data_IF_162077053679
#
_entry.id   IF_162077053679
#
_cell.length_a   1.000
_cell.length_b   1.000
_cell.length_c   1.000
_cell.angle_alpha   90.00
_cell.angle_beta   90.00
_cell.angle_gamma   90.00
#
_symmetry.space_group_name_H-M   'P 1'
#
loop_
_entity.id
_entity.type
_entity.pdbx_description
1 polymer ?
#
# COMPACT_ATOMS: atom_id res chain seq x y z
N UNK A 1 25.91 -44.02 11.25
CA UNK A 1 25.22 -42.87 11.46
C UNK A 1 26.60 -41.85 11.34
N UNK A 2 26.21 -40.48 10.59
CA UNK A 2 27.44 -39.54 10.61
C UNK A 2 27.34 -38.52 11.49
N UNK A 3 27.25 -37.72 12.51
CA UNK A 3 27.06 -37.03 13.22
C UNK A 3 27.46 -35.68 12.57
N UNK A 4 26.29 -34.83 12.40
CA UNK A 4 27.21 -33.31 11.57
C UNK A 4 27.47 -32.36 12.63
N UNK A 5 29.10 -31.84 12.42
CA UNK A 5 29.23 -31.18 13.23
C UNK A 5 29.51 -29.25 12.48
N UNK A 6 28.31 -29.32 12.04
CA UNK A 6 28.51 -27.97 11.11
C UNK A 6 27.43 -27.12 13.10
N UNK A 7 27.69 -26.26 12.74
CA UNK A 7 27.47 -25.23 14.19
C UNK A 7 25.73 -25.71 14.17
N UNK A 8 25.84 -25.55 15.52
CA UNK A 8 24.03 -25.49 15.92
C UNK A 8 23.44 -24.28 15.96
N UNK A 9 22.00 -24.37 15.79
CA UNK A 9 21.09 -23.36 15.09
C UNK A 9 21.91 -21.47 15.51
N UNK A 10 22.54 -21.32 16.00
CA UNK A 10 23.10 -19.80 16.24
C UNK A 10 23.47 -19.50 15.43
N UNK A 11 23.21 -18.20 14.46
CA UNK A 11 24.65 -17.66 13.67
C UNK A 11 25.88 -17.15 14.09
N UNK A 12 26.82 -17.81 13.94
CA UNK A 12 27.89 -17.63 14.12
C UNK A 12 28.27 -16.04 14.09
N UNK A 13 28.87 -15.87 15.42
CA UNK A 13 29.93 -14.01 14.87
C UNK A 13 30.63 -14.09 13.89
N UNK A 14 30.53 -12.68 13.00
CA UNK A 14 31.23 -13.05 11.43
C UNK A 14 31.86 -11.52 11.95
N UNK A 15 32.88 -11.25 12.69
CA UNK A 15 33.66 -9.83 12.76
C UNK A 15 34.60 -10.01 11.24
N UNK A 16 34.52 -9.08 10.48
CA UNK A 16 35.19 -8.62 9.27
C UNK A 16 36.26 -8.31 9.64
N UNK A 17 37.38 -9.51 8.76
CA UNK A 17 39.08 -9.51 8.95
C UNK A 17 39.36 -8.07 8.64
N UNK A 18 39.08 -6.95 7.75
CA UNK A 18 39.68 -5.79 7.18
C UNK A 18 38.89 -4.82 8.53
N UNK A 19 40.05 -3.73 8.82
CA UNK A 19 40.03 -3.08 10.15
C UNK A 19 41.13 -1.99 10.68
N UNK A 20 40.94 -1.08 11.05
CA UNK A 20 41.95 -0.79 12.01
C UNK A 20 42.21 -1.63 13.63
N UNK A 21 43.77 -1.85 13.83
CA UNK A 21 44.14 -2.18 14.98
C UNK A 21 43.08 -2.63 16.29
N UNK A 22 42.98 -3.90 16.91
CA UNK A 22 41.73 -3.54 18.53
C UNK A 22 40.26 -3.13 17.80
N UNK A 23 39.80 -2.73 16.26
CA UNK A 23 38.50 -2.57 16.16
C UNK A 23 37.64 -3.81 16.00
N UNK A 24 38.63 -5.31 15.47
CA UNK A 24 37.48 -6.63 15.10
C UNK A 24 37.46 -6.72 16.69
N UNK A 25 38.29 -6.59 17.90
CA UNK A 25 37.73 -7.08 19.33
C UNK A 25 36.48 -6.09 19.58
N UNK A 26 36.47 -4.88 19.22
CA UNK A 26 35.12 -4.13 19.87
C UNK A 26 34.02 -4.42 19.04
N UNK A 27 34.33 -5.14 17.58
CA UNK A 27 33.19 -5.70 16.82
C UNK A 27 32.63 -7.19 17.49
N UNK A 28 33.59 -7.39 17.75
CA UNK A 28 33.19 -9.40 18.11
C UNK A 28 32.48 -9.36 19.74
N UNK A 29 32.96 -8.21 20.47
CA UNK A 29 32.46 -8.13 21.76
C UNK A 29 30.83 -7.15 21.49
N UNK A 30 30.49 -6.44 20.86
CA UNK A 30 29.51 -5.82 20.22
C UNK A 30 28.27 -6.69 19.82
N UNK A 31 28.41 -7.71 18.47
CA UNK A 31 27.91 -8.51 18.53
C UNK A 31 27.77 -10.13 19.28
N UNK A 32 28.22 -10.24 20.13
CA UNK A 32 28.58 -11.23 21.34
C UNK A 32 27.57 -10.79 22.27
N UNK A 33 27.03 -9.11 22.38
CA UNK A 33 26.14 -8.48 23.57
C UNK A 33 25.20 -8.79 22.98
N UNK A 34 24.84 -8.67 21.44
CA UNK A 34 23.60 -8.52 20.77
C UNK A 34 22.75 -10.09 20.88
N UNK A 35 21.56 -10.30 21.14
CA UNK A 35 20.32 -11.36 20.86
C UNK A 35 20.80 -11.86 19.39
N UNK A 36 21.76 -12.94 19.21
CA UNK A 36 21.70 -12.75 17.40
C UNK A 36 20.59 -14.00 17.31
N UNK A 37 20.18 -13.49 16.52
CA UNK A 37 19.01 -15.00 16.10
C UNK A 37 19.14 -16.23 15.87
N UNK A 38 18.66 -17.50 16.39
CA UNK A 38 19.23 -18.56 16.32
C UNK A 38 18.09 -18.92 15.07
N UNK A 39 17.46 -18.36 13.88
CA UNK A 39 16.87 -18.94 12.73
C UNK A 39 18.16 -18.80 11.46
N UNK A 40 18.59 -20.15 11.55
CA UNK A 40 19.51 -20.00 10.16
C UNK A 40 19.15 -19.17 9.07
N UNK A 41 19.92 -17.78 8.82
CA UNK A 41 19.23 -16.87 7.62
C UNK A 41 18.13 -16.92 7.58
N UNK A 42 17.50 -15.44 7.60
CA UNK A 42 16.15 -15.48 6.91
C UNK A 42 16.35 -16.33 4.79
N UNK A 43 15.84 -17.04 5.35
CA UNK A 43 15.22 -18.36 4.08
C UNK A 43 14.23 -16.65 3.82
N UNK A 44 13.97 -16.23 2.66
CA UNK A 44 13.09 -16.11 1.80
C UNK A 44 12.05 -17.10 1.93
N UNK A 45 11.27 -17.86 2.81
CA UNK A 45 10.71 -18.98 2.43
C UNK A 45 10.57 -19.02 1.26
N UNK A 46 10.67 -20.10 0.74
CA UNK A 46 9.88 -20.62 -0.64
C UNK A 46 8.81 -20.63 -0.12
N UNK A 47 8.03 -19.95 -0.60
CA UNK A 47 6.64 -19.99 0.01
C UNK A 47 5.94 -21.06 0.37
N UNK A 48 5.35 -20.92 1.64
CA UNK A 48 4.87 -21.86 2.50
C UNK A 48 3.79 -21.72 1.31
N UNK A 49 3.42 -23.44 0.93
CA UNK A 49 2.52 -23.35 -0.13
C UNK A 49 1.19 -22.97 0.53
N UNK A 50 0.77 -21.70 0.03
CA UNK A 50 -0.46 -20.94 0.09
C UNK A 50 -1.90 -21.89 -0.28
N UNK A 51 -2.27 -22.71 0.71
CA UNK A 51 -3.42 -23.16 0.29
C UNK A 51 -4.91 -21.95 -0.38
N UNK A 52 -4.79 -22.02 -1.78
CA UNK A 52 -5.39 -21.66 -2.46
C UNK A 52 -6.95 -21.54 -2.53
N UNK A 53 -7.48 -23.02 -1.89
CA UNK A 53 -8.80 -23.50 -1.57
C UNK A 53 -9.19 -22.70 -0.01
N UNK A 54 -8.53 -22.02 0.65
CA UNK A 54 -9.31 -21.62 2.23
C UNK A 54 -9.42 -20.16 1.23
N UNK A 55 -10.42 -21.11 1.37
CA UNK A 55 -11.47 -19.78 1.21
C UNK A 55 -12.38 -19.69 0.23
N UNK A 56 -12.19 -20.48 -0.43
CA UNK A 56 -13.61 -20.99 -1.72
C UNK A 56 -14.44 -21.68 -1.32
N UNK A 57 -15.46 -20.69 -1.54
CA UNK A 57 -17.16 -20.90 -1.20
C UNK A 57 -17.37 -22.48 -2.28
N UNK A 58 -18.07 -23.36 -1.91
CA UNK A 58 -18.89 -24.39 -2.33
C UNK A 58 -20.27 -23.50 -3.25
N UNK A 59 -20.68 -24.24 -4.69
CA UNK A 59 -21.75 -23.67 -5.34
C UNK A 59 -23.13 -23.77 -4.25
N UNK A 60 -23.33 -25.20 -3.43
CA UNK A 60 -24.36 -25.13 -2.92
C UNK A 60 -24.38 -24.12 -1.25
N UNK A 61 -23.12 -23.59 -1.18
CA UNK A 61 -22.80 -22.99 0.33
C UNK A 61 -23.94 -21.64 -0.20
N UNK A 62 -24.36 -21.20 1.42
CA UNK A 62 -24.39 -19.48 0.93
C UNK A 62 -23.46 -18.35 1.02
N UNK A 63 -23.95 -17.21 0.76
CA UNK A 63 -23.11 -15.75 0.60
C UNK A 63 -22.74 -16.09 2.22
N UNK A 64 -21.22 -15.67 2.21
CA UNK A 64 -20.67 -15.01 3.86
C UNK A 64 -21.19 -13.50 4.09
N UNK A 65 -21.70 -13.31 3.59
CA UNK A 65 -22.16 -11.34 4.03
C UNK A 65 -23.91 -11.35 4.06
N UNK A 66 -24.96 -11.99 4.29
CA UNK A 66 -26.07 -12.09 4.08
C UNK A 66 -26.89 -10.91 4.32
N UNK A 67 -26.29 -10.40 5.19
CA UNK A 67 -26.74 -8.69 5.20
C UNK A 67 -26.31 -7.93 4.88
N UNK A 68 -25.26 -8.03 3.85
CA UNK A 68 -24.86 -7.27 3.32
C UNK A 68 -25.29 -6.99 1.53
N UNK A 69 -25.75 -5.74 1.40
CA UNK A 69 -26.39 -5.28 0.16
C UNK A 69 -24.90 -5.89 -1.51
N UNK A 70 -25.75 -6.47 -2.66
CA UNK A 70 -24.81 -6.43 -3.54
C UNK A 70 -24.03 -5.38 -4.02
N UNK A 71 -24.91 -4.11 -3.68
CA UNK A 71 -24.33 -2.75 -4.24
C UNK A 71 -23.27 -2.18 -2.82
N UNK A 72 -22.97 -2.77 -1.88
CA UNK A 72 -21.82 -2.04 -1.07
C UNK A 72 -20.75 -2.22 -1.60
N UNK A 73 -19.81 -0.83 -1.55
CA UNK A 73 -18.68 0.02 -1.96
C UNK A 73 -19.18 0.81 -3.52
N UNK A 74 -20.72 0.29 -3.68
CA UNK A 74 -20.76 1.07 -5.12
C UNK A 74 -21.21 2.80 -5.09
N UNK A 75 -20.75 3.52 -5.53
CA UNK A 75 -21.65 5.03 -5.24
C UNK A 75 -23.15 5.74 -5.32
N UNK A 76 -23.65 3.90 -5.67
CA UNK A 76 -25.21 3.79 -5.74
C UNK A 76 -25.55 2.69 -5.30
N UNK A 77 -26.66 2.77 -4.59
CA UNK A 77 -27.25 1.95 -4.44
C UNK A 77 -27.64 1.64 -2.51
N UNK A 78 -28.12 0.54 -2.12
CA UNK A 78 -28.43 0.19 -0.60
C UNK A 78 -26.83 -0.08 -0.23
N UNK A 79 -26.32 0.19 0.78
CA UNK A 79 -25.45 -0.12 1.86
C UNK A 79 -24.45 1.05 1.60
N UNK A 80 -23.34 0.76 2.46
CA UNK A 80 -22.06 1.67 2.92
C UNK A 80 -21.31 2.05 1.25
N UNK A 81 -21.70 3.28 1.07
CA UNK A 81 -21.29 4.07 -0.53
C UNK A 81 -19.78 4.93 0.28
N UNK A 82 -19.56 5.26 -0.81
CA UNK A 82 -17.64 6.42 -0.69
C UNK A 82 -17.76 6.84 0.38
N UNK A 83 -18.93 6.99 1.25
CA UNK A 83 -18.97 7.83 2.70
C UNK A 83 -18.77 7.29 3.66
N UNK A 84 -18.41 5.88 3.64
CA UNK A 84 -18.11 4.99 4.72
C UNK A 84 -16.31 4.94 4.52
N UNK A 85 -16.27 5.41 3.67
CA UNK A 85 -14.47 5.45 3.78
C UNK A 85 -13.88 6.52 4.37
N UNK A 86 -14.88 7.42 4.84
CA UNK A 86 -14.53 8.83 6.14
C UNK A 86 -13.25 9.74 5.11
N UNK A 87 -13.32 9.59 3.35
CA UNK A 87 -12.77 10.51 3.20
C UNK A 87 -12.97 11.94 3.03
N UNK A 88 -11.73 12.72 3.16
CA UNK A 88 -12.03 14.30 3.12
C UNK A 88 -12.79 14.78 2.00
N UNK A 89 -14.06 15.44 2.11
CA UNK A 89 -14.57 15.99 0.48
C UNK A 89 -14.07 16.87 -0.20
N UNK A 90 -12.57 16.67 -0.76
CA UNK A 90 -11.80 17.28 -0.62
C UNK A 90 -12.54 18.05 -2.50
N UNK A 91 -13.43 17.40 -3.29
CA UNK A 91 -13.17 17.76 -4.73
C UNK A 91 -14.47 19.08 -4.12
N UNK A 92 -14.86 19.37 -3.62
CA UNK A 92 -15.67 20.56 -3.03
C UNK A 92 -14.81 22.13 -2.83
N UNK A 93 -13.23 21.85 -1.95
CA UNK A 93 -12.93 23.02 -1.65
C UNK A 93 -12.13 23.76 -3.15
N UNK A 94 -11.22 22.75 -3.33
CA UNK A 94 -10.67 23.13 -4.58
C UNK A 94 -11.03 23.97 -5.36
N UNK A 95 -11.85 23.18 -5.68
CA UNK A 95 -13.47 23.41 -7.09
C UNK A 95 -13.73 24.78 -6.89
N UNK A 96 -14.00 25.14 -5.14
CA UNK A 96 -14.20 26.64 -4.81
C UNK A 96 -13.47 27.82 -5.04
N UNK A 97 -12.43 26.79 -4.96
CA UNK A 97 -10.55 28.01 -5.22
C UNK A 97 -10.28 28.14 -6.71
N UNK A 98 -10.87 27.12 -7.81
CA UNK A 98 -10.61 27.32 -9.26
C UNK A 98 -11.97 28.12 -9.76
N UNK A 99 -13.13 28.46 -8.88
CA UNK A 99 -14.23 29.43 -9.39
C UNK A 99 -13.76 31.10 -9.49
N UNK A 100 -12.40 30.98 -8.35
CA UNK A 100 -11.86 32.17 -8.46
C UNK A 100 -11.42 32.70 -9.82
N UNK A 101 -10.67 31.81 -10.47
CA UNK A 101 -10.07 31.79 -11.50
C UNK A 101 -11.18 31.69 -13.00
N UNK A 102 -12.32 31.36 -12.68
CA UNK A 102 -13.06 30.91 -13.96
C UNK A 102 -12.91 32.02 -15.02
N UNK A 103 -12.57 33.26 -15.11
CA UNK A 103 -12.27 34.00 -16.59
C UNK A 103 -11.16 33.38 -16.93
N UNK A 104 -10.06 33.32 -16.94
CA UNK A 104 -8.73 32.86 -17.07
C UNK A 104 -8.72 31.77 -17.56
N UNK A 105 -9.42 30.86 -16.80
CA UNK A 105 -9.97 29.76 -17.52
C UNK A 105 -10.47 29.43 -18.73
N UNK A 106 -11.78 29.99 -18.62
CA UNK A 106 -12.33 30.15 -20.09
C UNK A 106 -11.92 31.08 -21.02
N UNK A 107 -10.66 32.15 -21.27
CA UNK A 107 -9.86 32.66 -21.63
C UNK A 107 -9.10 31.14 -22.57
N UNK A 108 -8.30 30.53 -21.78
CA UNK A 108 -7.57 29.42 -21.67
C UNK A 108 -8.24 28.27 -22.65
N UNK A 109 -9.20 28.14 -22.19
CA UNK A 109 -10.56 27.06 -23.13
C UNK A 109 -10.68 26.81 -24.06
N UNK A 110 -11.11 28.71 -24.73
CA UNK A 110 -11.45 29.09 -25.95
C UNK A 110 -10.66 29.13 -26.82
N UNK A 111 -9.06 29.01 -26.69
CA UNK A 111 -8.15 28.73 -27.26
C UNK A 111 -7.82 27.93 -28.49
N UNK A 112 -7.65 28.17 -29.63
CA UNK A 112 -7.37 27.45 -30.77
C UNK A 112 -6.09 26.48 -30.30
N UNK A 113 -6.18 25.54 -29.65
CA UNK A 113 -5.41 24.63 -28.54
C UNK A 113 -5.60 23.89 -27.75
N UNK A 114 -6.44 24.07 -27.21
CA UNK A 114 -6.99 23.99 -25.58
C UNK A 114 -7.87 22.27 -25.82
N UNK A 115 -7.43 22.03 -25.05
CA UNK A 115 -7.46 19.93 -24.60
C UNK A 115 -9.14 20.29 -24.88
N UNK A 116 -9.38 18.82 -24.66
CA UNK A 116 -11.36 18.53 -24.59
C UNK A 116 -11.08 18.62 -23.39
N UNK A 117 -10.29 17.87 -22.42
CA UNK A 117 -10.03 17.91 -21.15
C UNK A 117 -10.49 19.25 -20.22
N UNK A 118 -9.72 20.41 -20.76
CA UNK A 118 -10.13 21.70 -20.26
C UNK A 118 -11.24 22.21 -20.52
N UNK A 119 -11.13 22.17 -21.55
CA UNK A 119 -12.82 22.82 -21.93
C UNK A 119 -14.36 22.04 -21.65
N UNK A 120 -14.03 20.66 -20.72
CA UNK A 120 -14.71 19.99 -19.79
C UNK A 120 -14.92 20.17 -18.50
N UNK A 121 -13.48 20.37 -18.60
CA UNK A 121 -13.53 21.05 -17.19
C UNK A 121 -14.14 22.48 -16.55
N UNK A 122 -14.01 23.30 -17.61
CA UNK A 122 -14.32 24.43 -17.38
C UNK A 122 -15.93 24.63 -17.60
N UNK A 123 -16.96 23.70 -18.17
CA UNK A 123 -17.93 23.19 -18.02
C UNK A 123 -18.60 23.15 -17.17
N UNK A 124 -18.10 21.87 -16.19
CA UNK A 124 -18.09 21.67 -15.14
C UNK A 124 -18.42 22.56 -14.21
N UNK A 125 -16.98 23.39 -14.12
CA UNK A 125 -17.02 24.49 -13.17
C UNK A 125 -17.80 25.39 -13.39
N UNK A 126 -18.24 25.88 -14.63
CA UNK A 126 -19.87 26.70 -14.76
C UNK A 126 -21.00 26.28 -14.40
N UNK A 127 -21.11 24.48 -14.37
CA UNK A 127 -22.30 24.41 -14.02
C UNK A 127 -22.41 24.36 -12.90
N UNK A 128 -21.54 24.76 -11.54
CA UNK A 128 -21.42 24.07 -10.09
C UNK A 128 -22.26 26.03 -9.72
N UNK A 129 -21.48 27.12 -10.34
CA UNK A 129 -21.39 28.40 -10.25
C UNK A 129 -22.97 29.27 -10.74
N UNK A 130 -23.88 28.15 -11.03
CA UNK A 130 -25.35 28.14 -11.29
C UNK A 130 -25.97 27.64 -10.27
#
# INVERSE_FOLDING_TARGET
>A
MSKRTDGGPGQPVRAPSGGAYGERQNLEQLQQSAPLSATPGGDVGSPEAVDVSAGVIGFDQGTQLPDEPVTAGAALGEGPGLEALGLPDEPTEDMSNLLKYLPVLEHMANQPGASKAGRNLVRRLKGMAT
#
